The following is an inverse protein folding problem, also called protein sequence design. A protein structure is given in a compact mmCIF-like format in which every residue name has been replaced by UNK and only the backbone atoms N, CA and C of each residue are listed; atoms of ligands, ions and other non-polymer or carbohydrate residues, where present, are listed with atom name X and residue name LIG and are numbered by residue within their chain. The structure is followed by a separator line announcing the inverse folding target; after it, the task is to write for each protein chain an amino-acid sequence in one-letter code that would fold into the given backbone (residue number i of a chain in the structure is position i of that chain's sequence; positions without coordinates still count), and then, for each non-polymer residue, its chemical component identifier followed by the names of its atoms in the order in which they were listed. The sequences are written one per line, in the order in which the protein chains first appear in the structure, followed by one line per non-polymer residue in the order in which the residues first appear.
data_IF_700789463644
#
_entry.id   IF_700789463644
#
_cell.length_a   1.000
_cell.length_b   1.000
_cell.length_c   1.000
_cell.angle_alpha   90.00
_cell.angle_beta   90.00
_cell.angle_gamma   90.00
#
_symmetry.space_group_name_H-M   'P 1'
#
loop_
_entity.id
_entity.type
_entity.pdbx_description
1 polymer ?
#
# COMPACT_ATOMS: atom_id res chain seq x y z
N UNK A 1 40.41 -49.12 -12.98
CA UNK A 1 41.32 -48.02 -12.63
C UNK A 1 40.97 -46.66 -13.08
N UNK A 2 41.22 -46.78 -14.40
CA UNK A 2 41.10 -45.97 -15.56
C UNK A 2 39.85 -44.72 -15.14
N UNK A 3 38.95 -45.73 -15.31
CA UNK A 3 37.21 -44.61 -15.21
C UNK A 3 37.25 -43.77 -14.05
N UNK A 4 37.97 -44.19 -12.96
CA UNK A 4 37.85 -43.64 -11.56
C UNK A 4 38.76 -42.14 -11.29
N UNK A 5 39.76 -42.32 -12.10
CA UNK A 5 40.79 -41.18 -12.21
C UNK A 5 40.33 -40.42 -13.33
N UNK A 6 40.09 -40.70 -14.48
CA UNK A 6 39.16 -39.77 -15.42
C UNK A 6 37.88 -38.93 -14.67
N UNK A 7 37.06 -39.43 -13.88
CA UNK A 7 36.17 -38.68 -12.81
C UNK A 7 36.68 -37.91 -11.93
N UNK A 8 37.66 -38.32 -11.15
CA UNK A 8 38.56 -37.72 -9.88
C UNK A 8 38.93 -36.19 -10.82
N UNK A 9 40.00 -36.42 -12.15
CA UNK A 9 40.34 -35.81 -12.73
C UNK A 9 38.89 -34.35 -13.56
N UNK A 10 37.81 -34.85 -14.29
CA UNK A 10 36.81 -34.04 -14.55
C UNK A 10 36.40 -32.93 -13.47
N UNK A 11 36.17 -33.84 -11.70
CA UNK A 11 35.79 -32.94 -11.05
C UNK A 11 37.01 -32.18 -10.51
N UNK A 12 37.88 -32.17 -10.68
CA UNK A 12 38.87 -30.69 -11.17
C UNK A 12 38.89 -29.86 -11.10
N UNK A 13 38.23 -30.15 -12.63
CA UNK A 13 38.26 -28.73 -13.64
C UNK A 13 36.62 -28.18 -13.06
N UNK A 14 35.79 -28.86 -12.27
CA UNK A 14 34.91 -28.18 -12.50
C UNK A 14 34.41 -26.89 -11.20
N UNK A 15 33.80 -25.99 -11.35
CA UNK A 15 33.86 -25.04 -10.38
C UNK A 15 32.77 -25.66 -9.11
N UNK A 16 32.69 -24.95 -7.89
CA UNK A 16 32.35 -26.21 -6.96
C UNK A 16 30.75 -25.63 -7.02
N UNK A 17 29.93 -24.52 -7.69
CA UNK A 17 28.72 -24.80 -8.51
C UNK A 17 28.65 -25.91 -9.14
N UNK A 18 29.32 -26.03 -9.90
CA UNK A 18 29.06 -27.40 -11.11
C UNK A 18 28.87 -28.79 -10.31
N UNK A 19 29.65 -28.73 -9.39
CA UNK A 19 30.26 -30.01 -8.21
C UNK A 19 28.61 -30.63 -7.58
N UNK A 20 28.56 -29.34 -6.97
CA UNK A 20 27.04 -29.18 -6.44
C UNK A 20 25.33 -29.62 -7.47
N UNK A 21 25.75 -29.09 -8.54
CA UNK A 21 25.14 -29.40 -9.73
C UNK A 21 24.92 -31.23 -10.31
N UNK A 22 26.49 -31.51 -10.25
CA UNK A 22 26.61 -32.97 -10.94
C UNK A 22 26.12 -33.65 -9.48
N UNK A 23 26.48 -33.50 -8.21
CA UNK A 23 25.48 -34.20 -7.32
C UNK A 23 24.44 -34.40 -6.82
N UNK A 24 23.45 -32.71 -7.47
CA UNK A 24 22.33 -33.21 -6.99
C UNK A 24 21.56 -34.59 -7.80
N UNK A 25 22.12 -34.76 -9.73
CA UNK A 25 21.28 -35.04 -10.63
C UNK A 25 21.51 -36.84 -10.15
N UNK A 26 22.11 -37.17 -9.52
CA UNK A 26 22.14 -38.89 -8.91
C UNK A 26 22.78 -38.69 -7.36
N UNK A 27 21.88 -40.12 -6.73
CA UNK A 27 22.55 -40.33 -5.82
C UNK A 27 23.90 -41.39 -5.46
N UNK A 28 24.31 -42.36 -6.29
CA UNK A 28 25.06 -42.27 -6.60
C UNK A 28 26.41 -41.14 -6.64
N UNK A 29 26.57 -40.44 -7.26
CA UNK A 29 27.12 -39.19 -7.33
C UNK A 29 27.30 -38.34 -6.68
N UNK A 30 26.22 -38.17 -5.73
CA UNK A 30 26.20 -37.64 -4.30
C UNK A 30 27.25 -37.71 -3.36
N UNK A 31 27.29 -39.34 -3.58
CA UNK A 31 27.69 -39.93 -2.06
C UNK A 31 29.32 -39.78 -2.78
N UNK A 32 29.87 -40.69 -3.96
CA UNK A 32 31.18 -40.33 -4.26
C UNK A 32 31.67 -38.63 -4.53
N UNK A 33 30.85 -37.76 -4.44
CA UNK A 33 31.34 -36.24 -4.14
C UNK A 33 31.41 -35.61 -2.72
N UNK A 34 30.06 -36.35 -1.81
CA UNK A 34 29.96 -36.01 -0.53
C UNK A 34 31.46 -35.76 0.22
N UNK A 35 32.60 -36.18 0.29
CA UNK A 35 33.96 -36.04 0.99
C UNK A 35 34.13 -35.02 0.54
N UNK A 36 34.20 -34.37 -0.65
CA UNK A 36 34.88 -33.12 -1.37
C UNK A 36 33.95 -31.89 -0.83
N UNK A 37 32.58 -32.50 -1.27
CA UNK A 37 31.73 -31.28 -0.88
C UNK A 37 31.25 -30.76 0.90
N UNK A 38 31.54 -31.82 1.25
CA UNK A 38 31.31 -32.04 2.95
C UNK A 38 32.46 -31.88 3.91
N UNK A 39 33.33 -32.03 3.19
CA UNK A 39 35.29 -32.29 4.14
C UNK A 39 35.15 -31.15 5.03
N UNK A 40 34.84 -29.98 4.77
CA UNK A 40 35.54 -28.62 5.84
C UNK A 40 33.84 -28.06 6.14
N UNK A 41 33.70 -27.17 7.08
CA UNK A 41 32.78 -26.30 7.70
C UNK A 41 32.53 -25.25 6.40
N UNK A 42 33.78 -24.79 5.97
CA UNK A 42 33.28 -23.63 5.30
C UNK A 42 33.05 -24.43 3.12
N UNK A 43 33.16 -25.72 3.37
CA UNK A 43 32.34 -26.82 2.29
C UNK A 43 31.07 -26.45 2.65
N UNK A 44 30.54 -27.91 3.51
CA UNK A 44 29.26 -27.74 4.40
C UNK A 44 28.27 -26.56 4.11
N UNK A 45 28.94 -24.95 4.24
CA UNK A 45 27.72 -24.20 4.44
C UNK A 45 28.41 -23.48 2.73
N UNK A 46 29.25 -23.19 2.07
CA UNK A 46 28.74 -23.29 0.76
C UNK A 46 28.38 -24.33 0.17
N UNK A 47 28.34 -25.72 0.07
CA UNK A 47 26.88 -26.55 -0.53
C UNK A 47 25.87 -26.52 0.07
N UNK A 48 25.23 -26.19 1.27
CA UNK A 48 24.17 -25.90 1.82
C UNK A 48 23.39 -24.21 1.09
N UNK A 49 24.52 -23.56 1.04
CA UNK A 49 24.09 -22.24 0.33
C UNK A 49 23.93 -22.86 -1.60
N UNK A 50 24.27 -23.70 -2.46
CA UNK A 50 23.97 -23.84 -3.71
C UNK A 50 22.99 -24.93 -3.57
N UNK A 51 22.73 -26.06 -2.65
CA UNK A 51 21.65 -26.55 -2.29
C UNK A 51 20.15 -25.90 -2.13
N UNK A 52 20.23 -24.74 -0.97
CA UNK A 52 19.21 -24.01 -0.92
C UNK A 52 18.94 -23.28 -2.24
N UNK A 53 19.77 -22.28 -2.91
CA UNK A 53 19.36 -22.05 -4.22
C UNK A 53 18.57 -22.46 -5.21
N UNK A 54 18.84 -24.02 -5.54
CA UNK A 54 18.46 -24.92 -6.67
C UNK A 54 17.45 -26.04 -6.35
N UNK A 55 16.67 -25.48 -4.87
CA UNK A 55 16.16 -26.92 -4.23
C UNK A 55 16.65 -28.03 -3.83
N UNK A 56 17.59 -28.43 -3.12
CA UNK A 56 17.99 -29.73 -3.30
C UNK A 56 18.00 -30.18 -2.18
N UNK A 57 16.79 -30.72 -1.45
CA UNK A 57 16.66 -30.97 0.44
C UNK A 57 16.97 -31.58 0.39
N UNK A 58 17.65 -33.04 -0.52
CA UNK A 58 18.38 -34.40 -0.13
C UNK A 58 19.64 -34.08 0.28
N UNK A 59 20.67 -33.09 -0.41
CA UNK A 59 21.87 -32.19 -0.34
C UNK A 59 21.92 -31.55 0.95
N UNK A 60 20.74 -30.86 1.42
CA UNK A 60 19.99 -30.01 2.64
C UNK A 60 20.13 -30.67 3.64
N UNK A 61 19.53 -31.64 3.85
CA UNK A 61 19.28 -32.22 4.89
C UNK A 61 20.72 -33.15 5.12
N UNK A 62 21.65 -33.56 4.25
CA UNK A 62 23.24 -34.58 4.15
C UNK A 62 23.60 -33.28 4.80
N UNK A 63 23.79 -32.54 4.86
CA UNK A 63 24.98 -30.79 5.06
C UNK A 63 24.47 -30.49 6.60
N UNK A 64 23.18 -30.46 6.79
CA UNK A 64 22.79 -30.16 8.05
C UNK A 64 23.26 -31.20 9.26
N UNK A 65 23.07 -32.77 8.50
CA UNK A 65 23.21 -33.66 9.49
C UNK A 65 24.72 -34.01 9.72
N UNK A 66 26.00 -33.45 8.92
CA UNK A 66 27.09 -33.01 9.34
C UNK A 66 27.34 -31.97 9.80
N UNK A 67 26.46 -31.39 10.64
CA UNK A 67 26.82 -29.61 11.19
C UNK A 67 26.71 -28.75 10.14
N UNK A 68 25.87 -28.39 9.23
CA UNK A 68 25.87 -27.43 8.44
C UNK A 68 25.20 -26.50 9.84
N UNK A 69 25.49 -25.19 9.67
CA UNK A 69 24.85 -24.33 10.79
C UNK A 69 23.56 -23.75 10.36
N UNK A 70 22.26 -24.30 10.24
CA UNK A 70 20.99 -23.94 9.79
C UNK A 70 20.62 -22.67 10.07
N UNK A 71 21.36 -21.82 11.37
CA UNK A 71 21.07 -20.28 11.47
C UNK A 71 22.42 -19.46 11.37
N UNK A 72 23.26 -20.01 10.95
CA UNK A 72 24.46 -19.02 10.23
C UNK A 72 24.27 -18.07 9.19
N UNK A 73 24.97 -16.72 9.13
CA UNK A 73 24.58 -15.87 8.35
C UNK A 73 25.32 -16.84 6.90
N UNK A 74 24.63 -17.45 6.07
CA UNK A 74 25.94 -17.83 4.93
C UNK A 74 26.82 -16.94 4.51
N UNK A 75 27.73 -17.11 4.11
CA UNK A 75 28.64 -15.90 3.50
C UNK A 75 28.48 -16.37 1.72
N UNK A 76 28.17 -15.43 1.36
CA UNK A 76 28.20 -15.11 -0.60
C UNK A 76 29.08 -14.91 -0.80
N UNK A 77 30.96 -15.33 -1.26
CA UNK A 77 31.52 -14.77 -2.23
C UNK A 77 30.99 -13.88 -3.94
N UNK A 78 30.32 -12.68 -3.99
CA UNK A 78 29.96 -12.41 -5.06
C UNK A 78 31.24 -11.90 -5.46
N UNK A 79 32.05 -13.27 -6.59
CA UNK A 79 33.21 -12.91 -7.60
C UNK A 79 32.80 -12.36 -8.23
N UNK A 80 34.05 -11.16 -8.76
CA UNK A 80 33.22 -9.83 -9.62
C UNK A 80 33.11 -8.18 -9.37
N UNK A 81 32.52 -8.59 -7.38
CA UNK A 81 32.61 -7.33 -6.73
C UNK A 81 34.14 -6.34 -6.79
N UNK A 82 34.14 -5.67 -7.43
CA UNK A 82 34.90 -4.22 -7.68
C UNK A 82 35.56 -3.59 -6.02
N UNK A 83 34.52 -3.70 -5.27
CA UNK A 83 34.57 -2.48 -4.24
C UNK A 83 34.71 -4.23 -2.72
N UNK A 84 35.96 -4.19 -2.82
CA UNK A 84 36.77 -5.33 -1.40
C UNK A 84 35.15 -5.91 -1.11
N UNK A 85 35.79 -7.54 -0.99
CA UNK A 85 34.38 -8.58 -0.59
C UNK A 85 33.89 -8.11 0.74
N UNK A 86 32.45 -7.40 0.61
CA UNK A 86 31.89 -7.12 1.92
C UNK A 86 30.75 -8.76 2.05
N UNK A 87 31.29 -9.61 2.64
CA UNK A 87 31.02 -11.04 2.78
C UNK A 87 29.69 -10.29 3.15
N UNK A 88 28.08 -10.92 2.46
CA UNK A 88 26.99 -10.11 2.68
C UNK A 88 26.29 -11.80 3.61
N UNK A 89 25.61 -11.36 4.60
CA UNK A 89 25.19 -12.42 5.25
C UNK A 89 23.70 -12.87 4.55
N UNK A 90 23.72 -14.30 4.83
CA UNK A 90 22.04 -14.33 3.60
C UNK A 90 21.72 -15.19 5.04
N UNK A 91 20.22 -15.13 5.21
CA UNK A 91 19.38 -15.86 5.97
C UNK A 91 19.20 -17.36 5.23
N UNK A 92 19.62 -18.78 5.81
CA UNK A 92 19.30 -19.69 5.22
C UNK A 92 17.88 -19.70 4.56
N UNK A 93 16.74 -19.68 5.51
CA UNK A 93 15.69 -19.52 5.55
C UNK A 93 14.88 -18.80 4.14
N UNK A 94 16.15 -17.32 3.64
CA UNK A 94 14.96 -17.07 2.70
C UNK A 94 15.66 -17.77 1.12
N UNK A 95 16.73 -18.35 1.62
CA UNK A 95 17.54 -19.09 -0.03
C UNK A 95 16.36 -20.05 -0.02
N UNK A 96 15.76 -21.28 0.29
CA UNK A 96 14.90 -21.61 0.56
C UNK A 96 13.45 -21.67 0.00
N UNK A 97 13.47 -20.15 0.51
CA UNK A 97 11.76 -19.58 0.20
C UNK A 97 12.13 -19.22 -1.50
N UNK A 98 13.07 -18.83 -1.36
CA UNK A 98 13.69 -18.16 -2.76
C UNK A 98 13.81 -18.93 -3.77
N UNK A 99 14.29 -20.46 -3.95
CA UNK A 99 14.56 -21.85 -4.57
C UNK A 99 13.28 -22.40 -4.49
N UNK A 100 12.00 -21.68 -4.05
CA UNK A 100 11.05 -22.59 -3.75
C UNK A 100 10.82 -24.26 -3.66
N UNK A 101 11.76 -24.56 -2.46
CA UNK A 101 11.72 -26.08 -2.22
C UNK A 101 11.09 -25.84 -1.01
N UNK A 102 10.07 -26.50 -0.75
CA UNK A 102 9.52 -26.67 0.73
C UNK A 102 10.11 -27.83 1.40
N UNK A 103 10.59 -28.79 1.04
CA UNK A 103 11.47 -29.85 1.83
C UNK A 103 12.95 -29.08 2.29
N UNK A 104 13.37 -28.26 1.39
CA UNK A 104 14.25 -27.98 2.19
C UNK A 104 14.20 -26.75 3.18
N UNK A 105 13.24 -25.88 3.24
CA UNK A 105 12.84 -25.08 4.16
C UNK A 105 12.33 -25.77 5.30
N UNK A 106 11.83 -27.26 5.29
CA UNK A 106 11.20 -27.99 6.55
C UNK A 106 12.44 -28.63 7.32
N UNK A 107 13.52 -28.92 6.71
CA UNK A 107 14.54 -29.37 7.05
C UNK A 107 15.40 -28.38 7.70
N UNK A 108 15.63 -27.41 7.51
CA UNK A 108 15.70 -26.12 8.15
C UNK A 108 15.04 -25.83 9.77
N UNK A 109 13.94 -25.90 8.99
CA UNK A 109 12.92 -25.71 10.25
C UNK A 109 13.35 -27.02 11.53
N UNK A 110 13.43 -28.28 11.27
CA UNK A 110 13.25 -29.42 11.83
C UNK A 110 14.81 -29.12 12.63
N UNK A 111 15.54 -28.84 11.94
CA UNK A 111 17.26 -28.58 12.70
C UNK A 111 17.21 -26.75 13.45
N UNK A 112 16.13 -26.63 13.38
CA UNK A 112 16.03 -25.48 14.60
C UNK A 112 16.36 -23.99 13.97
N UNK A 113 16.48 -24.00 12.50
CA UNK A 113 17.04 -22.90 12.23
C UNK A 113 15.95 -21.43 12.68
N UNK A 114 15.98 -20.47 13.52
CA UNK A 114 15.26 -19.69 13.63
C UNK A 114 15.32 -18.36 13.11
N UNK A 115 14.92 -17.22 13.31
CA UNK A 115 15.43 -15.72 12.87
C UNK A 115 16.19 -15.67 14.22
N UNK A 116 16.10 -15.74 15.51
CA UNK A 116 16.96 -15.18 16.86
C UNK A 116 18.35 -15.96 16.54
N UNK A 117 18.02 -17.14 16.00
CA UNK A 117 19.48 -17.56 15.58
C UNK A 117 20.45 -16.99 14.87
N UNK A 118 19.45 -16.67 13.94
CA UNK A 118 20.12 -15.89 12.93
C UNK A 118 20.53 -14.44 13.73
N UNK A 119 19.83 -13.48 14.10
CA UNK A 119 20.21 -12.49 14.94
C UNK A 119 21.09 -12.69 15.26
N UNK A 120 21.15 -13.49 16.55
CA UNK A 120 22.32 -13.36 17.24
C UNK A 120 23.75 -13.96 16.62
N UNK A 121 23.84 -14.65 15.77
CA UNK A 121 24.97 -15.03 15.40
C UNK A 121 24.95 -13.70 13.77
N UNK A 122 24.46 -13.09 13.62
CA UNK A 122 24.83 -11.91 12.80
C UNK A 122 25.52 -10.86 13.19
N UNK A 123 24.69 -10.61 14.70
CA UNK A 123 25.50 -9.31 15.88
C UNK A 123 26.92 -10.29 16.25
N UNK A 124 26.69 -11.60 16.78
CA UNK A 124 28.62 -12.11 17.16
C UNK A 124 29.43 -11.91 15.50
N UNK A 125 28.97 -11.76 14.91
CA UNK A 125 29.86 -11.55 13.34
C UNK A 125 30.07 -9.63 13.57
N UNK A 126 29.34 -9.16 14.06
CA UNK A 126 29.85 -7.22 14.26
C UNK A 126 28.75 -7.35 12.35
N UNK A 127 28.03 -7.53 11.80
CA UNK A 127 27.00 -7.32 11.13
C UNK A 127 26.39 -6.08 11.10
N UNK A 128 25.69 -4.89 10.97
CA UNK A 128 25.18 -3.87 11.12
C UNK A 128 23.65 -4.02 11.06
N UNK A 129 22.92 -3.53 12.12
CA UNK A 129 21.39 -4.06 12.25
C UNK A 129 20.87 -3.95 10.91
N UNK A 130 21.26 -2.92 9.85
CA UNK A 130 20.29 -2.71 8.67
C UNK A 130 20.45 -3.68 7.87
N UNK A 131 21.66 -4.62 7.78
CA UNK A 131 21.52 -5.89 7.05
C UNK A 131 20.72 -7.18 7.41
N UNK A 132 20.91 -7.28 8.80
CA UNK A 132 19.63 -8.05 9.85
C UNK A 132 18.84 -7.89 9.05
N UNK A 133 17.68 -6.23 9.11
CA UNK A 133 16.35 -6.37 9.04
C UNK A 133 16.41 -6.25 7.49
N UNK A 134 17.21 -6.13 6.70
CA UNK A 134 17.32 -6.17 5.08
C UNK A 134 16.92 -7.73 4.80
N UNK A 135 17.61 -8.62 5.93
CA UNK A 135 17.48 -9.84 5.40
C UNK A 135 16.03 -11.00 5.55
N UNK A 136 15.68 -10.15 7.24
CA UNK A 136 14.51 -10.39 7.69
C UNK A 136 13.27 -10.15 6.77
N UNK A 137 13.49 -8.85 5.98
CA UNK A 137 12.40 -7.86 6.23
C UNK A 137 12.26 -8.82 4.24
N UNK A 138 13.82 -9.23 3.79
CA UNK A 138 13.54 -10.24 2.52
C UNK A 138 12.99 -11.09 2.46
N UNK A 139 12.95 -11.79 3.89
CA UNK A 139 12.19 -13.27 3.83
C UNK A 139 11.04 -13.16 4.07
N UNK A 140 10.24 -11.95 4.94
CA UNK A 140 8.90 -11.92 5.24
C UNK A 140 8.22 -11.18 3.95
N UNK A 141 9.12 -10.39 3.18
CA UNK A 141 8.66 -10.14 1.83
C UNK A 141 8.12 -11.74 0.83
N UNK A 142 9.42 -12.51 0.44
CA UNK A 142 8.87 -13.84 0.04
C UNK A 142 7.75 -14.31 0.47
N UNK A 143 7.67 -14.44 1.99
CA UNK A 143 6.23 -15.65 1.93
C UNK A 143 4.77 -14.85 2.29
N UNK A 144 5.15 -13.53 1.99
CA UNK A 144 4.00 -12.85 1.73
C UNK A 144 3.47 -12.81 0.41
N UNK A 145 4.44 -13.87 -0.75
CA UNK A 145 3.46 -14.12 -1.90
C UNK A 145 2.56 -15.48 -1.93
N UNK A 146 1.55 -14.67 -2.41
CA UNK A 146 0.34 -15.94 -2.63
C UNK A 146 0.91 -16.96 -3.84
N UNK A 147 2.13 -17.45 -3.81
CA UNK A 147 2.73 -19.11 -4.70
C UNK A 147 3.68 -19.55 -3.32
N UNK A 148 3.42 -18.44 -2.06
CA UNK A 148 4.53 -18.97 -1.16
C UNK A 148 3.38 -19.12 0.30
N UNK A 149 2.39 -19.65 -0.24
CA UNK A 149 1.30 -19.56 1.64
C UNK A 149 1.46 -20.92 2.06
N UNK A 150 2.52 -22.44 1.76
CA UNK A 150 2.58 -23.06 2.33
C UNK A 150 3.88 -23.28 3.19
N UNK A 151 4.99 -21.76 2.55
CA UNK A 151 6.38 -21.71 3.44
C UNK A 151 5.70 -20.95 4.46
N UNK A 152 5.22 -20.00 4.35
CA UNK A 152 4.30 -19.46 5.42
C UNK A 152 3.18 -19.80 6.50
N UNK A 153 2.65 -20.99 6.00
CA UNK A 153 1.77 -22.01 6.51
C UNK A 153 3.03 -22.29 7.26
N UNK A 154 3.99 -23.11 6.95
CA UNK A 154 5.42 -24.19 7.64
C UNK A 154 6.01 -23.10 9.07
N UNK A 155 5.88 -21.66 8.27
CA UNK A 155 6.76 -20.55 9.25
C UNK A 155 5.85 -20.68 10.28
N UNK A 156 4.45 -20.48 10.60
CA UNK A 156 3.67 -20.22 11.13
C UNK A 156 3.19 -21.66 12.05
N UNK A 157 3.30 -22.88 11.65
CA UNK A 157 3.26 -23.83 12.33
C UNK A 157 3.97 -24.54 13.24
N UNK A 158 5.22 -23.66 13.30
CA UNK A 158 6.49 -24.43 14.21
C UNK A 158 6.54 -24.01 15.49
N UNK A 159 5.40 -25.16 15.87
CA UNK A 159 5.23 -24.89 17.70
C UNK A 159 6.99 -25.12 18.30
N UNK A 160 8.11 -24.87 17.52
CA UNK A 160 8.96 -25.35 18.15
C UNK A 160 10.41 -23.91 17.41
N UNK A 161 9.95 -22.77 17.04
CA UNK A 161 10.46 -21.95 16.93
C UNK A 161 9.94 -21.01 18.40
N UNK A 162 10.59 -20.04 19.26
CA UNK A 162 10.11 -19.09 19.96
C UNK A 162 8.96 -18.46 19.73
N UNK A 163 7.93 -18.17 19.74
CA UNK A 163 6.71 -17.34 19.43
C UNK A 163 7.42 -16.17 18.69
N UNK A 164 7.32 -16.51 17.31
CA UNK A 164 7.52 -15.46 16.35
C UNK A 164 6.80 -13.83 16.78
N UNK A 165 8.16 -13.20 17.25
CA UNK A 165 7.96 -11.31 17.56
C UNK A 165 6.25 -11.11 16.66
N UNK A 166 5.65 -10.25 18.00
CA UNK A 166 4.60 -9.74 17.64
C UNK A 166 5.14 -8.93 16.09
N UNK A 167 6.11 -8.45 16.11
CA UNK A 167 6.52 -7.72 15.17
C UNK A 167 6.65 -7.98 13.94
N UNK A 168 7.41 -9.53 13.90
CA UNK A 168 7.41 -10.31 12.42
C UNK A 168 6.75 -10.58 11.60
N UNK A 169 5.28 -10.75 12.72
CA UNK A 169 3.98 -11.42 12.20
C UNK A 169 3.52 -9.85 11.69
N UNK A 170 3.34 -9.27 12.28
CA UNK A 170 2.92 -7.38 11.58
C UNK A 170 3.12 -6.94 10.60
N UNK A 171 4.85 -7.42 10.06
CA UNK A 171 5.85 -6.66 9.21
C UNK A 171 5.02 -8.56 8.07
N UNK A 172 4.81 -9.10 8.15
CA UNK A 172 4.74 -10.39 7.26
C UNK A 172 2.90 -9.94 7.09
N UNK A 173 2.25 -9.74 7.62
CA UNK A 173 0.78 -8.97 7.53
C UNK A 173 0.94 -7.88 7.04
N UNK A 174 1.67 -7.00 7.16
CA UNK A 174 2.31 -5.63 6.31
C UNK A 174 2.73 -5.73 4.67
N UNK A 175 3.60 -6.90 4.39
CA UNK A 175 4.30 -7.02 2.98
C UNK A 175 2.89 -7.78 2.12
N UNK A 176 2.16 -8.44 2.99
CA UNK A 176 0.87 -9.56 2.41
C UNK A 176 -0.09 -8.54 1.93
N UNK A 177 -0.70 -7.91 2.66
CA UNK A 177 -1.51 -6.84 2.38
C UNK A 177 -1.01 -5.59 1.42
N UNK A 178 0.06 -5.13 1.31
CA UNK A 178 0.63 -4.52 0.25
C UNK A 178 0.79 -4.66 -0.88
N UNK A 179 1.23 -6.16 -1.03
CA UNK A 179 1.46 -7.07 -2.55
C UNK A 179 -0.01 -7.60 -2.61
N UNK A 180 -0.90 -8.12 -1.93
CA UNK A 180 -2.67 -8.16 -2.31
C UNK A 180 -2.81 -7.01 -2.62
N UNK A 181 -2.87 -5.85 -2.48
CA UNK A 181 -3.48 -4.35 -2.96
C UNK A 181 -2.53 -3.98 -4.71
N UNK A 182 -1.32 -4.06 -4.52
CA UNK A 182 -0.71 -3.79 -5.65
C UNK A 182 -1.05 -4.86 -6.53
N UNK A 183 -1.37 -6.42 -6.78
CA UNK A 183 -1.03 -7.10 -7.95
C UNK A 183 -2.79 -7.82 -7.90
N UNK A 184 -3.77 -7.40 -6.96
CA UNK A 184 -4.74 -7.27 -7.31
C UNK A 184 -5.02 -8.63 -6.61
N UNK A 185 -4.26 -9.67 -6.47
CA UNK A 185 -4.32 -11.14 -6.11
C UNK A 185 -4.41 -10.83 -4.40
N UNK A 186 -6.00 -10.95 -3.51
CA UNK A 186 -6.41 -11.19 -2.51
C UNK A 186 -5.74 -12.58 -1.88
N UNK A 187 -4.68 -12.49 -1.31
CA UNK A 187 -4.29 -14.05 -0.68
C UNK A 187 -5.20 -13.70 0.94
N UNK A 188 -6.57 -14.30 0.57
CA UNK A 188 -7.35 -14.03 2.11
C UNK A 188 -6.91 -15.21 2.72
N UNK A 189 -6.69 -16.57 2.62
CA UNK A 189 -5.82 -17.24 3.28
C UNK A 189 -4.69 -17.01 3.75
N UNK A 190 -4.05 -16.38 3.32
CA UNK A 190 -2.47 -15.67 4.04
C UNK A 190 -3.42 -14.72 5.38
N UNK A 191 -4.05 -13.95 5.14
CA UNK A 191 -4.01 -12.93 5.91
C UNK A 191 -5.06 -13.36 6.99
N UNK A 192 -5.90 -14.66 6.78
CA UNK A 192 -6.21 -15.30 7.58
C UNK A 192 -5.31 -16.15 8.78
N UNK A 193 -4.80 -17.19 7.94
CA UNK A 193 -3.79 -17.17 8.48
C UNK A 193 -2.29 -16.47 9.47
N UNK A 194 -1.95 -15.13 9.03
CA UNK A 194 -1.20 -14.32 9.91
C UNK A 194 -2.00 -13.74 11.08
N UNK A 195 -3.58 -13.51 10.75
CA UNK A 195 -4.32 -12.70 11.57
C UNK A 195 -4.54 -14.31 13.11
N UNK A 196 -4.97 -15.59 12.75
CA UNK A 196 -5.07 -16.06 13.58
C UNK A 196 -3.87 -16.70 14.72
N UNK A 197 -2.39 -16.28 14.29
CA UNK A 197 -1.10 -16.20 14.53
C UNK A 197 -0.84 -14.75 15.43
N UNK A 198 -2.32 -14.24 15.31
CA UNK A 198 -1.88 -13.07 16.44
C UNK A 198 -1.35 -11.78 15.72
N UNK A 199 -1.42 -11.48 14.60
CA UNK A 199 -0.88 -10.52 14.09
C UNK A 199 -2.45 -10.18 14.04
N UNK A 200 -2.04 -8.08 14.30
CA UNK A 200 -2.76 -7.06 14.29
C UNK A 200 -3.34 -6.29 12.89
N UNK A 201 -4.47 -6.17 12.61
CA UNK A 201 -4.55 -5.50 11.52
C UNK A 201 -4.84 -4.27 11.84
N UNK A 202 -5.13 -4.28 12.76
CA UNK A 202 -5.01 -2.44 13.31
C UNK A 202 -3.48 -1.82 13.50
N UNK A 203 -2.34 -2.57 13.56
CA UNK A 203 -0.88 -1.73 13.84
C UNK A 203 -0.36 -1.70 12.01
N UNK A 204 -1.20 -1.85 10.94
CA UNK A 204 -0.96 -1.21 10.07
C UNK A 204 -1.12 0.26 9.64
N UNK A 205 -2.10 0.74 10.62
CA UNK A 205 -2.22 2.19 10.75
C UNK A 205 -1.08 3.21 11.19
N UNK A 206 -0.24 2.55 11.65
CA UNK A 206 1.05 2.95 12.42
C UNK A 206 2.09 3.50 10.79
N UNK A 207 2.19 2.39 10.44
CA UNK A 207 3.62 2.24 9.96
C UNK A 207 3.99 3.65 8.80
N UNK A 208 5.30 4.04 8.65
CA UNK A 208 5.66 5.66 8.06
C UNK A 208 5.99 5.65 6.63
N UNK A 209 5.02 4.38 5.99
CA UNK A 209 5.02 4.77 4.77
C UNK A 209 4.15 5.15 4.15
N UNK A 210 3.71 6.30 4.00
CA UNK A 210 2.48 7.27 4.05
C UNK A 210 1.34 7.11 4.53
N UNK A 211 1.41 6.19 5.35
CA UNK A 211 -0.21 6.48 6.36
C UNK A 211 -1.27 6.12 5.92
N UNK A 212 -1.49 5.37 4.69
CA UNK A 212 -2.58 4.55 4.02
C UNK A 212 -3.07 3.84 5.00
N UNK A 213 -4.60 3.78 5.35
CA UNK A 213 -5.09 3.15 5.67
C UNK A 213 -5.48 1.88 5.03
N UNK A 214 -5.10 0.35 5.62
CA UNK A 214 -5.30 -0.63 4.59
C UNK A 214 -6.48 -0.92 4.30
N UNK A 215 -7.72 -0.96 4.50
CA UNK A 215 -9.40 -0.63 4.16
C UNK A 215 -9.39 -0.18 2.92
N UNK A 216 -9.23 1.86 3.39
CA UNK A 216 -9.20 2.42 2.74
C UNK A 216 -8.51 2.29 0.86
N UNK A 217 -7.29 1.39 1.23
CA UNK A 217 -6.48 0.98 -0.22
C UNK A 217 -7.52 -0.14 -0.90
N UNK A 218 -7.64 -1.01 0.37
CA UNK A 218 -8.60 -2.15 -0.33
C UNK A 218 -9.63 -1.72 -1.21
N UNK A 219 -10.97 -0.90 -0.60
CA UNK A 219 -11.86 -0.06 -1.45
C UNK A 219 -11.54 0.64 -2.80
N UNK A 220 -10.44 1.59 -2.55
CA UNK A 220 -9.65 2.19 -4.04
C UNK A 220 -9.16 1.57 -5.09
N UNK A 221 -9.10 0.51 -4.59
CA UNK A 221 -8.20 -0.73 -5.51
C UNK A 221 -9.78 -1.58 -5.90
N UNK A 222 -10.67 -1.61 -5.68
CA UNK A 222 -11.48 -2.51 -6.18
C UNK A 222 -11.98 -3.77 -5.72
N UNK A 223 -11.05 -3.87 -4.29
CA UNK A 223 -11.21 -5.01 -3.52
C UNK A 223 -12.09 -5.00 -2.37
N UNK A 224 -13.77 -4.79 -1.90
CA UNK A 224 -14.49 -4.33 -1.41
C UNK A 224 -14.89 -5.53 -0.22
N UNK A 225 -14.43 -6.99 -1.06
CA UNK A 225 -14.38 -8.04 0.17
C UNK A 225 -13.08 -8.47 0.73
N UNK A 226 -12.21 -7.89 0.44
CA UNK A 226 -10.79 -7.79 1.24
C UNK A 226 -10.91 -6.40 2.77
N UNK A 227 -11.49 -5.72 2.35
CA UNK A 227 -11.35 -4.37 3.19
C UNK A 227 -12.77 -5.34 4.08
N UNK A 228 -13.68 -6.05 3.89
CA UNK A 228 -14.91 -6.21 5.24
C UNK A 228 -13.88 -7.67 5.89
N UNK A 229 -12.96 -8.06 5.33
CA UNK A 229 -11.85 -8.97 5.69
C UNK A 229 -11.66 -8.58 6.84
N UNK A 230 -10.73 -7.22 6.20
CA UNK A 230 -9.89 -6.68 7.21
C UNK A 230 -10.51 -6.24 8.29
N UNK A 231 -12.13 -5.38 8.37
CA UNK A 231 -13.00 -5.57 9.17
C UNK A 231 -13.26 -6.30 10.21
N UNK A 232 -13.65 -7.94 9.52
CA UNK A 232 -13.98 -8.84 10.66
C UNK A 232 -13.09 -9.23 11.20
N UNK A 233 -11.19 -8.73 11.29
CA UNK A 233 -10.32 -8.31 11.94
C UNK A 233 -10.10 -7.65 12.80
N UNK A 234 -10.68 -6.47 13.30
CA UNK A 234 -10.59 -5.08 13.53
C UNK A 234 -10.04 -4.17 13.51
N UNK A 235 -9.87 -4.12 12.09
CA UNK A 235 -9.57 -3.01 11.22
C UNK A 235 -10.70 -1.94 12.05
N UNK A 236 -9.76 -0.29 11.70
CA UNK A 236 -10.64 1.00 12.23
C UNK A 236 -11.42 1.20 10.63
N UNK A 237 -12.72 1.33 10.62
CA UNK A 237 -13.29 1.35 9.56
C UNK A 237 -13.74 3.19 9.59
N UNK A 238 -12.97 4.29 10.31
CA UNK A 238 -12.70 5.64 10.36
C UNK A 238 -12.21 5.66 10.03
N UNK A 239 -10.74 4.56 9.75
CA UNK A 239 -9.34 4.70 9.14
C UNK A 239 -8.38 5.72 10.45
N UNK A 240 -7.27 6.20 10.30
CA UNK A 240 -6.73 6.97 11.06
C UNK A 240 -6.58 8.16 10.94
N UNK A 241 -6.67 9.29 11.89
CA UNK A 241 -6.59 10.61 11.63
C UNK A 241 -5.22 11.03 10.64
N UNK A 242 -5.37 11.98 9.37
CA UNK A 242 -4.51 12.20 8.94
C UNK A 242 -3.01 13.06 9.86
N UNK A 243 -1.55 12.08 9.48
CA UNK A 243 -1.11 13.55 10.17
C UNK A 243 -0.93 14.91 9.36
N UNK A 244 -1.00 16.39 9.83
CA UNK A 244 -1.00 17.68 9.13
C UNK A 244 0.42 17.26 7.89
N UNK A 245 1.48 16.49 8.32
CA UNK A 245 3.06 17.24 7.56
C UNK A 245 2.55 16.05 6.56
N UNK A 246 1.95 15.15 6.24
CA UNK A 246 2.13 14.02 4.95
C UNK A 246 1.17 14.13 4.23
N UNK A 247 0.86 15.33 3.46
CA UNK A 247 0.51 16.01 2.29
C UNK A 247 -0.73 14.94 2.18
N UNK A 248 -1.80 14.65 3.01
CA UNK A 248 -2.84 13.97 2.73
C UNK A 248 -3.36 13.80 1.27
N UNK A 249 -3.46 12.69 0.28
CA UNK A 249 -5.03 11.91 -0.21
C UNK A 249 -5.50 11.78 0.81
N UNK A 250 -6.61 12.40 0.44
CA UNK A 250 -8.08 12.05 1.71
C UNK A 250 -8.53 10.37 1.65
N UNK A 251 -7.94 9.71 0.80
CA UNK A 251 -8.27 8.60 0.21
C UNK A 251 -7.96 7.34 1.19
N UNK A 252 -7.36 7.92 2.33
CA UNK A 252 -6.96 7.11 3.52
C UNK A 252 -8.04 6.80 4.49
N UNK A 253 -9.09 7.65 3.92
CA UNK A 253 -9.88 6.72 5.46
C UNK A 253 -11.23 6.35 4.40
N UNK A 254 -11.80 5.40 4.89
CA UNK A 254 -12.64 3.98 4.30
C UNK A 254 -13.76 4.39 3.59
N UNK A 255 -14.67 5.69 4.42
CA UNK A 255 -15.92 6.13 3.37
C UNK A 255 -15.23 6.82 2.63
N UNK A 256 -14.12 7.48 2.44
CA UNK A 256 -13.89 8.57 1.49
C UNK A 256 -13.54 7.52 0.33
N UNK A 257 -12.34 6.79 0.58
CA UNK A 257 -12.44 5.40 -0.39
C UNK A 257 -13.57 4.52 -1.38
N UNK A 258 -14.64 4.96 -0.29
CA UNK A 258 -16.23 4.21 -1.14
C UNK A 258 -16.81 5.32 -1.44
N UNK A 259 -16.81 6.74 -1.04
CA UNK A 259 -16.99 7.25 -2.21
C UNK A 259 -16.75 7.80 -3.06
N UNK A 260 -15.10 7.85 -3.42
CA UNK A 260 -14.36 7.88 -4.59
C UNK A 260 -14.48 6.57 -5.85
N UNK A 261 -15.06 5.33 -5.01
CA UNK A 261 -15.15 4.37 -5.48
C UNK A 261 -16.85 4.54 -6.18
N UNK A 262 -17.59 5.11 -5.54
CA UNK A 262 -19.27 5.10 -6.21
C UNK A 262 -19.51 5.64 -7.00
N UNK A 263 -18.65 6.70 -8.05
CA UNK A 263 -18.99 6.45 -9.72
C UNK A 263 -18.82 5.53 -9.96
N UNK A 264 -17.89 4.47 -9.72
CA UNK A 264 -17.84 3.25 -10.90
C UNK A 264 -18.38 2.10 -10.09
N UNK A 265 -18.78 1.98 -9.18
CA UNK A 265 -19.00 0.93 -8.78
C UNK A 265 -20.71 0.78 -8.18
N UNK A 266 -21.31 1.88 -8.20
CA UNK A 266 -22.63 1.48 -7.16
C UNK A 266 -22.23 2.66 -5.92
N UNK A 267 -24.00 2.90 -5.34
CA UNK A 267 -24.16 3.48 -3.94
C UNK A 267 -24.05 1.92 -2.91
N UNK A 268 -23.70 0.52 -3.62
CA UNK A 268 -23.45 -0.38 -2.69
C UNK A 268 -22.27 -0.70 -2.42
N UNK A 269 -21.36 0.15 -2.72
CA UNK A 269 -20.32 0.33 -2.16
C UNK A 269 -20.13 1.21 -0.85
N UNK A 270 -21.01 2.00 -0.45
CA UNK A 270 -20.97 2.87 0.73
C UNK A 270 -21.67 2.46 1.49
N UNK A 271 -22.61 1.56 0.86
CA UNK A 271 -23.91 0.94 1.91
C UNK A 271 -23.32 -0.43 2.34
N UNK A 272 -22.46 -0.78 2.25
CA UNK A 272 -21.77 -1.35 2.48
C UNK A 272 -20.93 -1.49 3.86
N UNK A 273 -20.10 -0.35 3.54
CA UNK A 273 -19.38 0.64 4.91
C UNK A 273 -19.85 1.14 5.67
N UNK A 274 -21.00 1.75 5.04
CA UNK A 274 -22.27 2.23 6.37
C UNK A 274 -22.86 1.03 7.13
N UNK A 275 -22.95 -0.16 6.91
CA UNK A 275 -23.61 -0.90 7.27
C UNK A 275 -22.18 -1.76 8.45
N UNK A 276 -21.43 -1.68 8.27
CA UNK A 276 -20.01 -1.92 9.20
C UNK A 276 -20.00 -0.50 9.95
N UNK A 277 -20.97 0.64 9.82
CA UNK A 277 -20.51 1.55 11.09
C UNK A 277 -19.80 2.88 10.95
N UNK A 278 -19.37 3.11 9.26
CA UNK A 278 -18.89 4.33 8.82
C UNK A 278 -19.45 5.31 9.51
N UNK A 279 -18.88 6.28 9.42
CA UNK A 279 -19.94 8.06 9.57
C UNK A 279 -19.83 8.43 8.26
N UNK A 280 -20.98 8.53 7.56
CA UNK A 280 -21.73 9.19 6.11
C UNK A 280 -20.80 10.86 6.51
N UNK A 281 -20.67 11.51 7.20
CA UNK A 281 -20.37 12.93 7.99
C UNK A 281 -18.97 12.75 8.30
N UNK A 282 -18.23 11.80 8.41
CA UNK A 282 -16.58 11.40 8.62
C UNK A 282 -16.27 13.07 8.27
N UNK A 283 -15.78 13.88 8.98
CA UNK A 283 -14.94 15.52 8.74
C UNK A 283 -13.38 14.80 9.08
N UNK A 284 -12.73 14.92 7.38
CA UNK A 284 -11.20 14.83 7.69
C UNK A 284 -10.78 16.25 8.09
N UNK A 285 -9.59 16.78 8.87
CA UNK A 285 -8.78 17.75 8.44
C UNK A 285 -8.04 17.97 7.24
N UNK A 286 -8.17 18.32 6.08
CA UNK A 286 -7.50 18.09 5.07
C UNK A 286 -6.55 19.73 4.90
N UNK A 287 -5.59 19.88 5.28
CA UNK A 287 -4.47 20.99 4.93
C UNK A 287 -4.38 20.81 2.92
N UNK A 288 -4.88 21.90 2.06
CA UNK A 288 -4.47 22.17 0.87
C UNK A 288 -3.91 22.84 0.97
N UNK A 289 -2.65 22.55 0.55
CA UNK A 289 -1.28 23.23 0.00
C UNK A 289 -1.04 23.71 -1.45
N UNK A 290 -1.77 24.82 -1.72
CA UNK A 290 -1.61 25.55 -2.89
C UNK A 290 0.19 25.40 -3.10
N UNK A 291 0.36 24.74 -3.83
CA UNK A 291 2.53 24.91 -4.75
C UNK A 291 2.31 25.81 -5.50
N UNK A 292 1.59 26.87 -5.32
CA UNK A 292 1.68 28.01 -6.56
C UNK A 292 3.59 28.11 -6.47
N UNK A 293 3.95 27.40 -6.75
CA UNK A 293 5.78 27.37 -7.26
C UNK A 293 5.90 28.68 -8.66
N UNK A 294 6.03 29.38 -8.25
CA UNK A 294 6.48 30.56 -8.85
C UNK A 294 6.39 32.10 -8.31
N UNK A 295 7.18 32.45 -7.59
CA UNK A 295 8.23 33.72 -7.87
C UNK A 295 8.84 33.49 -6.60
N UNK A 296 10.16 33.50 -7.04
CA UNK A 296 11.24 34.18 -5.88
C UNK A 296 11.07 35.12 -5.50
N UNK A 297 11.18 35.15 -4.45
CA UNK A 297 11.61 36.35 -3.68
C UNK A 297 10.30 36.70 -2.03
N UNK A 298 9.75 36.23 -1.88
CA UNK A 298 8.74 36.85 -0.58
C UNK A 298 7.91 35.41 0.00
N UNK A 299 8.71 34.62 0.81
CA UNK A 299 8.37 33.54 1.85
C UNK A 299 6.68 34.31 2.55
N UNK A 300 5.70 34.70 1.92
CA UNK A 300 4.30 34.83 2.79
C UNK A 300 4.14 33.54 2.03
N UNK A 301 3.56 32.77 3.54
CA UNK A 301 3.12 31.44 3.75
C UNK A 301 2.19 31.96 3.40
N UNK A 302 1.02 32.08 2.55
CA UNK A 302 -0.09 32.31 2.21
C UNK A 302 -1.59 31.47 2.43
N UNK A 303 -2.02 31.28 3.11
CA UNK A 303 -3.60 30.79 3.06
C UNK A 303 -3.26 28.87 3.02
N UNK A 304 -3.16 28.19 4.47
CA UNK A 304 -3.31 27.39 4.65
C UNK A 304 -5.15 26.88 4.61
N UNK A 305 -6.06 26.31 3.82
CA UNK A 305 -7.07 26.50 3.18
C UNK A 305 -7.51 25.16 4.38
N UNK A 306 -8.21 25.11 5.02
CA UNK A 306 -8.71 24.11 6.15
C UNK A 306 -9.97 23.59 5.56
N UNK A 307 -9.92 22.86 4.98
CA UNK A 307 -11.57 22.35 3.99
C UNK A 307 -11.52 20.76 4.78
N UNK A 308 -12.71 21.01 5.50
CA UNK A 308 -13.19 19.61 6.03
C UNK A 308 -14.12 18.83 4.93
N UNK A 309 -13.16 18.21 4.30
CA UNK A 309 -13.90 17.01 3.42
C UNK A 309 -15.08 15.99 3.82
N UNK A 310 -16.22 15.98 3.64
CA UNK A 310 -17.12 15.21 3.11
C UNK A 310 -16.83 14.30 2.68
N UNK A 311 -17.84 12.94 3.24
CA UNK A 311 -17.41 12.18 1.71
C UNK A 311 -17.86 12.15 0.38
N UNK A 312 -19.53 13.22 0.81
CA UNK A 312 -19.70 13.37 -1.05
C UNK A 312 -18.96 14.43 -1.16
N UNK A 313 -18.20 15.01 -1.07
CA UNK A 313 -17.21 15.71 -2.02
C UNK A 313 -16.24 14.66 -2.54
N UNK A 314 -15.62 13.75 -2.08
CA UNK A 314 -14.40 12.71 -2.36
C UNK A 314 -15.47 12.00 -3.63
N UNK A 315 -16.76 11.98 -3.68
CA UNK A 315 -17.94 11.33 -4.73
C UNK A 315 -17.75 12.41 -5.68
N UNK A 316 -17.96 13.61 -5.40
CA UNK A 316 -18.50 14.64 -6.53
C UNK A 316 -17.00 14.91 -7.57
N UNK A 317 -15.97 14.49 -6.15
CA UNK A 317 -14.37 15.26 -6.92
C UNK A 317 -14.30 13.54 -8.00
N UNK A 318 -14.39 12.65 -7.46
CA UNK A 318 -14.49 11.60 -8.69
C UNK A 318 -14.83 10.75 -9.87
N UNK A 319 -15.83 12.28 -9.68
CA UNK A 319 -16.91 11.89 -10.87
C UNK A 319 -16.12 12.72 -12.25
N UNK A 320 -16.50 11.14 -13.26
CA UNK A 320 -15.78 11.59 -14.47
C UNK A 320 -17.01 12.16 -15.50
N UNK A 321 -17.04 13.53 -15.45
CA UNK A 321 -18.14 14.34 -15.93
C UNK A 321 -17.89 14.33 -17.66
N UNK A 322 -16.97 13.54 -18.22
CA UNK A 322 -16.99 13.89 -19.95
C UNK A 322 -17.41 12.15 -20.25
N UNK A 323 -17.50 11.07 -19.62
CA UNK A 323 -17.35 10.06 -19.46
C UNK A 323 -18.65 9.34 -19.01
N UNK A 324 -19.38 8.09 -20.21
CA UNK A 324 -20.59 7.42 -19.96
C UNK A 324 -20.08 6.61 -18.91
N UNK A 325 -20.65 7.35 -17.49
CA UNK A 325 -20.47 6.67 -16.16
C UNK A 325 -21.70 5.98 -16.03
N UNK A 326 -21.60 4.60 -15.08
CA UNK A 326 -22.75 3.72 -15.01
C UNK A 326 -24.06 3.99 -14.32
N UNK A 327 -23.23 5.55 -13.88
CA UNK A 327 -24.76 5.78 -12.68
C UNK A 327 -24.65 7.19 -12.75
N UNK A 328 -26.00 7.72 -12.92
CA UNK A 328 -26.07 8.97 -13.09
C UNK A 328 -25.88 9.60 -11.48
N UNK A 329 -25.01 10.82 -11.88
CA UNK A 329 -24.46 11.63 -10.76
C UNK A 329 -25.39 12.30 -10.00
N UNK A 330 -26.71 12.37 -10.54
CA UNK A 330 -27.94 13.09 -9.73
C UNK A 330 -28.08 12.16 -8.42
N UNK A 331 -28.01 11.15 -9.05
CA UNK A 331 -28.58 10.02 -8.36
C UNK A 331 -27.74 9.80 -7.26
N UNK A 332 -26.13 9.39 -7.50
CA UNK A 332 -25.45 9.25 -6.33
C UNK A 332 -25.42 11.01 -5.64
N UNK A 333 -25.71 12.21 -5.92
CA UNK A 333 -26.04 13.21 -5.18
C UNK A 333 -26.99 12.81 -4.39
N UNK A 334 -28.46 12.81 -5.24
CA UNK A 334 -29.36 12.78 -3.59
C UNK A 334 -29.49 11.02 -2.92
N UNK A 335 -28.56 10.28 -3.19
CA UNK A 335 -28.16 9.18 -2.31
C UNK A 335 -27.33 9.48 -0.91
N UNK A 336 -26.60 10.24 -1.18
CA UNK A 336 -25.48 11.01 -0.04
C UNK A 336 -27.02 12.31 0.68
N UNK A 337 -27.55 13.26 -0.05
CA UNK A 337 -28.38 13.75 0.74
C UNK A 337 -29.57 12.86 1.59
N UNK A 338 -29.85 11.54 1.05
CA UNK A 338 -30.70 11.13 1.93
C UNK A 338 -30.63 10.47 3.72
N UNK A 339 -28.82 10.71 4.19
CA UNK A 339 -28.10 10.30 5.23
C UNK A 339 -28.75 11.16 6.50
N UNK A 340 -29.10 12.83 5.93
CA UNK A 340 -29.20 13.76 6.55
C UNK A 340 -28.83 14.95 6.22
N UNK A 341 -28.44 16.06 7.65
CA UNK A 341 -28.45 17.19 7.14
C UNK A 341 -28.15 17.97 6.37
N UNK A 342 -28.60 19.52 5.48
CA UNK A 342 -27.99 19.77 4.30
C UNK A 342 -26.30 19.69 4.81
N UNK A 343 -25.97 19.70 2.75
CA UNK A 343 -24.09 20.42 3.20
C UNK A 343 -23.88 21.71 3.47
N UNK A 344 -24.00 22.38 4.27
CA UNK A 344 -24.27 23.65 4.54
C UNK A 344 -24.68 23.82 6.23
N UNK A 345 -23.65 23.15 6.86
CA UNK A 345 -23.19 23.34 8.51
C UNK A 345 -22.45 24.57 8.44
N UNK A 346 -22.76 25.82 8.54
CA UNK A 346 -22.39 27.18 8.95
C UNK A 346 -21.90 27.02 10.45
N UNK A 347 -21.58 25.88 11.12
CA UNK A 347 -20.83 25.84 12.81
C UNK A 347 -20.28 24.98 12.57
N UNK A 348 -19.04 24.76 12.79
CA UNK A 348 -18.02 24.05 12.80
C UNK A 348 -17.59 24.92 14.64
N UNK A 349 -17.87 24.68 15.87
CA UNK A 349 -17.84 25.24 16.46
C UNK A 349 -16.24 24.99 17.33
N UNK A 350 -15.40 26.35 16.87
CA UNK A 350 -13.80 26.16 17.34
C UNK A 350 -13.58 25.60 18.88
N UNK A 351 -12.12 25.15 18.91
CA UNK A 351 -11.98 24.86 20.11
C UNK A 351 -11.23 26.57 20.74
N UNK A 352 -11.59 26.64 21.63
CA UNK A 352 -11.51 28.30 21.88
C UNK A 352 -9.82 28.20 22.19
N UNK A 353 -9.36 29.02 21.76
CA UNK A 353 -7.89 29.15 21.96
C UNK A 353 -6.63 29.43 20.19
N UNK A 354 -7.68 28.81 19.31
CA UNK A 354 -6.67 29.01 18.29
C UNK A 354 -6.65 30.43 16.74
N UNK A 355 -5.72 30.96 16.94
CA UNK A 355 -5.46 32.29 16.85
C UNK A 355 -5.81 31.89 14.92
N UNK A 356 -6.34 33.26 14.80
CA UNK A 356 -6.79 33.65 13.25
C UNK A 356 -5.47 33.14 11.67
N UNK A 357 -5.81 32.51 11.31
CA UNK A 357 -4.87 32.39 10.14
C UNK A 357 -5.91 31.51 9.09
N UNK A 358 -6.66 32.83 8.56
CA UNK A 358 -7.73 32.72 7.32
C UNK A 358 -8.24 31.84 6.67
N UNK A 359 -9.25 30.84 7.55
CA UNK A 359 -10.01 29.93 7.10
C UNK A 359 -11.01 30.28 5.72
N UNK A 360 -10.92 29.56 4.56
CA UNK A 360 -12.25 29.87 3.60
C UNK A 360 -12.81 28.57 3.47
N UNK A 361 -14.00 28.37 3.78
CA UNK A 361 -14.69 27.29 3.51
C UNK A 361 -15.24 27.30 2.60
N UNK A 362 -14.68 26.61 1.66
CA UNK A 362 -15.55 25.86 0.50
C UNK A 362 -17.01 25.29 0.80
N UNK A 363 -17.97 25.89 -0.02
CA UNK A 363 -19.08 25.14 0.03
C UNK A 363 -18.51 23.66 -1.04
N UNK A 364 -19.82 23.01 -1.34
CA UNK A 364 -19.18 22.10 -2.83
C UNK A 364 -19.03 22.59 -3.72
N UNK A 365 -20.23 23.47 -4.12
CA UNK A 365 -20.25 24.10 -5.61
C UNK A 365 -18.80 25.05 -5.77
N UNK A 366 -18.51 26.01 -5.34
CA UNK A 366 -17.33 26.27 -5.21
C UNK A 366 -16.17 25.41 -5.26
N UNK A 367 -16.32 24.50 -4.44
CA UNK A 367 -14.75 23.38 -5.09
C UNK A 367 -14.78 22.52 -5.95
N UNK A 368 -16.32 22.32 -6.92
CA UNK A 368 -16.79 22.05 -8.04
C UNK A 368 -16.29 22.89 -8.58
N UNK A 369 -16.38 23.96 -8.82
CA UNK A 369 -15.99 25.24 -10.11
C UNK A 369 -14.68 25.40 -9.99
N UNK A 370 -14.35 25.21 -8.96
CA UNK A 370 -12.84 25.51 -8.97
C UNK A 370 -12.06 24.21 -9.56
N UNK A 371 -12.42 22.91 -9.21
CA UNK A 371 -11.67 21.69 -9.68
C UNK A 371 -11.96 21.46 -11.02
N UNK A 372 -12.98 21.93 -11.46
CA UNK A 372 -13.84 21.74 -12.92
C UNK A 372 -13.88 22.62 -14.29
N UNK A 373 -14.12 24.11 -13.34
CA UNK A 373 -14.16 25.23 -14.09
C UNK A 373 -15.48 25.27 -14.55
N UNK A 374 -15.80 26.69 -15.27
CA UNK A 374 -17.00 27.33 -15.44
C UNK A 374 -17.55 26.71 -16.52
N UNK A 375 -16.85 25.86 -18.04
CA UNK A 375 -17.25 25.64 -18.86
C UNK A 375 -17.91 23.97 -19.21
N UNK A 376 -17.72 23.39 -17.55
CA UNK A 376 -18.66 22.11 -17.53
C UNK A 376 -19.92 22.24 -17.16
N UNK A 377 -20.26 23.47 -17.04
CA UNK A 377 -22.15 23.62 -16.83
C UNK A 377 -22.54 23.80 -18.71
N UNK A 378 -21.71 23.55 -19.12
CA UNK A 378 -21.97 23.14 -20.86
C UNK A 378 -22.70 21.39 -20.39
N UNK A 379 -22.09 20.94 -19.78
CA UNK A 379 -22.33 19.05 -19.89
C UNK A 379 -23.88 19.27 -19.00
N UNK A 380 -24.28 18.51 -19.30
CA UNK A 380 -25.93 18.96 -18.67
C UNK A 380 -25.94 17.84 -17.20
N UNK A 381 -25.22 16.56 -17.37
CA UNK A 381 -25.20 15.91 -15.99
C UNK A 381 -24.40 16.82 -14.71
N UNK A 382 -23.57 18.06 -15.54
CA UNK A 382 -23.08 18.78 -14.30
C UNK A 382 -23.85 19.49 -13.63
N UNK A 383 -24.16 20.34 -14.79
CA UNK A 383 -25.69 21.45 -14.89
C UNK A 383 -26.59 20.93 -13.78
N UNK A 384 -27.03 20.00 -14.08
CA UNK A 384 -28.15 19.40 -12.82
C UNK A 384 -27.61 18.75 -11.54
N UNK A 385 -26.65 18.70 -10.95
CA UNK A 385 -26.22 18.40 -10.39
C UNK A 385 -25.98 19.97 -9.37
N UNK A 386 -25.08 20.79 -10.04
CA UNK A 386 -25.23 22.21 -9.48
C UNK A 386 -26.46 22.96 -9.53
N UNK A 387 -27.32 22.77 -10.11
CA UNK A 387 -28.50 22.91 -9.57
C UNK A 387 -29.52 22.46 -8.60
N UNK A 388 -29.21 20.83 -8.34
CA UNK A 388 -29.47 19.89 -7.06
C UNK A 388 -28.88 20.68 -6.11
N UNK A 389 -27.60 21.46 -6.14
CA UNK A 389 -26.63 21.61 -5.10
C UNK A 389 -27.00 23.29 -4.85
N UNK A 390 -27.82 24.35 -5.66
CA UNK A 390 -28.22 25.26 -5.32
C UNK A 390 -28.80 25.67 -3.55
N UNK A 391 -29.60 25.04 -3.80
CA UNK A 391 -30.81 25.04 -2.35
C UNK A 391 -29.15 25.50 -0.98
N UNK A 392 -28.36 24.51 -1.37
CA UNK A 392 -27.42 23.67 -0.42
C UNK A 392 -26.05 25.26 -0.22
N UNK A 393 -26.58 26.10 -1.21
CA UNK A 393 -25.01 27.45 -1.35
C UNK A 393 -25.56 28.50 -0.52
N UNK A 394 -25.25 28.35 0.33
CA UNK A 394 -25.50 29.63 1.35
C UNK A 394 -24.90 30.83 0.31
N UNK A 395 -25.42 32.29 1.57
CA UNK A 395 -25.20 33.30 0.76
C UNK A 395 -24.01 33.98 0.40
N UNK A 396 -22.87 32.98 1.35
CA UNK A 396 -21.48 33.53 1.45
C UNK A 396 -20.54 33.02 -0.53
N UNK A 397 -21.17 31.55 -0.32
CA UNK A 397 -20.83 30.82 -1.61
C UNK A 397 -21.06 31.20 -3.06
N UNK A 398 -22.25 32.03 -2.93
CA UNK A 398 -22.62 32.91 -4.39
C UNK A 398 -22.09 33.98 -4.58
N UNK A 399 -21.87 35.12 -3.00
CA UNK A 399 -20.81 35.86 -3.40
C UNK A 399 -19.01 35.63 -3.48
N UNK A 400 -18.66 34.59 -3.05
CA UNK A 400 -17.37 34.37 -3.62
C UNK A 400 -17.29 33.20 -5.04
N UNK A 401 -18.42 32.85 -5.77
CA UNK A 401 -18.33 32.21 -6.63
C UNK A 401 -18.49 33.56 -7.62
N UNK A 402 -19.06 34.52 -7.44
CA UNK A 402 -19.10 36.02 -8.06
C UNK A 402 -17.76 36.71 -8.30
N UNK A 403 -17.75 36.21 -7.11
CA UNK A 403 -15.76 37.42 -6.94
C UNK A 403 -15.08 36.51 -7.63
N UNK A 404 -15.05 35.20 -7.32
CA UNK A 404 -13.87 34.52 -8.10
C UNK A 404 -14.49 34.54 -9.87
N UNK A 405 -15.21 34.98 -10.48
CA UNK A 405 -15.84 35.02 -11.81
C UNK A 405 -15.17 36.53 -12.41
N UNK A 406 -15.34 37.17 -11.36
CA UNK A 406 -14.81 38.56 -12.20
C UNK A 406 -13.16 39.01 -12.35
N UNK A 407 -12.77 38.44 -11.19
CA UNK A 407 -11.42 38.35 -10.94
C UNK A 407 -10.26 37.11 -12.18
N UNK A 408 -10.94 36.31 -12.32
CA UNK A 408 -10.47 35.43 -13.23
C UNK A 408 -10.58 35.40 -14.66
N UNK A 409 -9.49 36.04 -15.85
CA UNK A 409 -9.73 36.42 -17.24
C UNK A 409 -10.31 35.22 -17.61
N UNK A 410 -10.58 33.70 -17.42
CA UNK A 410 -10.44 32.48 -17.78
C UNK A 410 -12.60 32.81 -17.46
N UNK A 411 -13.37 33.62 -17.17
CA UNK A 411 -14.55 33.41 -16.47
C UNK A 411 -15.24 34.47 -17.60
N UNK A 412 -14.39 35.74 -18.35
CA UNK A 412 -14.54 36.44 -19.07
C UNK A 412 -15.68 36.29 -20.37
N UNK A 413 -15.43 35.28 -21.03
CA UNK A 413 -15.88 35.06 -22.31
C UNK A 413 -16.65 33.41 -22.46
N UNK A 414 -17.37 33.07 -21.54
CA UNK A 414 -17.94 31.64 -21.63
C UNK A 414 -18.71 31.56 -22.62
N UNK A 415 -18.99 30.80 -24.32
CA UNK A 415 -19.53 30.66 -25.15
C UNK A 415 -21.25 30.42 -24.88
N UNK A 416 -22.38 31.11 -25.37
CA UNK A 416 -23.46 31.42 -24.91
C UNK A 416 -24.33 30.51 -24.31
N UNK A 417 -24.16 29.07 -24.48
CA UNK A 417 -24.59 28.11 -24.09
C UNK A 417 -24.49 28.12 -22.51
N UNK A 418 -23.66 28.33 -21.99
CA UNK A 418 -23.25 28.40 -20.64
C UNK A 418 -23.42 29.58 -19.85
N UNK A 419 -23.28 30.71 -19.92
CA UNK A 419 -23.77 32.58 -19.74
C UNK A 419 -25.24 31.96 -19.18
N UNK A 420 -26.51 31.21 -20.27
CA UNK A 420 -27.68 31.03 -19.63
C UNK A 420 -27.75 29.76 -18.12
N UNK A 421 -26.87 28.96 -18.62
CA UNK A 421 -26.93 27.69 -17.36
C UNK A 421 -26.39 28.24 -16.07
N UNK A 422 -25.42 29.35 -16.33
CA UNK A 422 -24.72 30.13 -14.92
C UNK A 422 -26.12 31.18 -14.20
N UNK A 423 -26.61 31.88 -15.42
CA UNK A 423 -27.67 32.79 -14.82
C UNK A 423 -29.06 32.09 -13.88
N UNK A 424 -29.35 30.80 -14.53
CA UNK A 424 -30.43 29.86 -13.73
C UNK A 424 -29.58 29.11 -12.51
N UNK A 425 -28.54 28.87 -12.18
CA UNK A 425 -28.01 28.08 -11.09
C UNK A 425 -27.75 29.14 -10.33
N UNK A 426 -27.29 29.92 -10.29
CA UNK A 426 -26.72 31.08 -9.64
C UNK A 426 -28.27 32.26 -9.00
N UNK A 427 -28.82 32.29 -9.96
CA UNK A 427 -29.81 33.41 -9.66
C UNK A 427 -29.50 34.86 -10.22
N UNK A 428 -28.63 34.94 -10.90
CA UNK A 428 -27.82 36.23 -11.08
C UNK A 428 -27.86 36.44 -12.60
N UNK A 429 -28.55 37.33 -13.12
CA UNK A 429 -28.62 38.26 -14.00
C UNK A 429 -27.37 38.94 -14.49
N UNK A 430 -26.60 38.65 -15.41
CA UNK A 430 -25.16 38.87 -15.86
C UNK A 430 -25.88 40.17 -16.44
N UNK A 431 -25.18 41.54 -16.75
CA UNK A 431 -25.71 42.63 -17.51
C UNK A 431 -25.52 41.98 -19.06
N UNK A 432 -26.62 42.20 -19.31
CA UNK A 432 -26.30 42.13 -21.36
C UNK A 432 -25.04 43.17 -21.42
N UNK A 433 -24.20 42.02 -21.74
CA UNK A 433 -22.62 42.87 -22.97
C UNK A 433 -23.20 43.81 -24.06
N UNK A 434 -23.03 45.21 -23.59
CA UNK A 434 -23.17 46.40 -24.29
C UNK A 434 -22.48 46.16 -25.66
N UNK A 435 -23.43 45.58 -26.80
CA UNK A 435 -22.43 45.05 -27.85
C UNK A 435 -21.85 45.50 -28.90
N UNK A 436 -20.82 46.18 -28.07
CA UNK A 436 -19.54 46.49 -29.01
C UNK A 436 -18.39 46.77 -28.15
N UNK A 437 -17.77 45.17 -28.17
CA UNK A 437 -16.17 45.47 -28.42
C UNK A 437 -16.13 44.28 -29.56
#
# INVERSE_FOLDING_TARGET
MLANELFDAILEYLSFDDLVALASTSMPLMRRMEPRLLATTHQRDKTLICALRRGYCCLVRRALSLGADACAPLVLNREGSFYGQRLKPVLALRLAVKGGDEGAFQALVERGATLEGYIAHAERHNASQANIDAEIDGLLWLLSRPDRISFLRRFCDVSVLPPLRAEHLQNCLKYTIKRSLLKGVWGKHAVNLLVSQGASVCGLQSSSVRGKCPVATAILRGHPDMAEEMLRHGANIQGKEPRPTDGIEVGHIPIFAAACRMATDGPSIVQRFLAWGANPYHQADLRIYSRRMNDSVNFVRKRIMLHTPLPVHMYLASIRWDADVSICHLEGLRFWKSFGPPFDRDRVVLPSGTKMLVRIYWGLAPLLLQKWGPNMLAHTPFYEVMKELQPDLGRWALQDVQHSIFDDRAFRYPEGISLERWEKVFKVKFPAEDSKF
#
